data_IF_914054651747
#
_entry.id   IF_914054651747
#
_cell.length_a   1.000
_cell.length_b   1.000
_cell.length_c   1.000
_cell.angle_alpha   90.00
_cell.angle_beta   90.00
_cell.angle_gamma   90.00
#
_symmetry.space_group_name_H-M   'P 1'
#
loop_
_entity.id
_entity.type
_entity.pdbx_description
1 polymer ?
#
# COMPACT_ATOMS: atom_id res chain seq x y z
N UNK A 1 -25.44 9.69 -16.28
CA UNK A 1 -26.28 9.36 -15.18
C UNK A 1 -26.74 8.01 -15.66
N UNK A 2 -26.53 7.09 -16.22
CA UNK A 2 -27.52 5.86 -16.64
C UNK A 2 -26.70 5.04 -15.35
N UNK A 3 -26.01 5.04 -15.14
CA UNK A 3 -24.93 3.34 -14.91
C UNK A 3 -25.54 3.02 -13.48
N UNK A 4 -25.72 3.65 -12.54
CA UNK A 4 -26.61 3.02 -11.14
C UNK A 4 -27.62 2.34 -11.40
N UNK A 5 -28.72 2.83 -12.19
CA UNK A 5 -30.22 1.46 -12.67
C UNK A 5 -29.95 0.00 -12.97
N UNK A 6 -28.89 -0.26 -13.52
CA UNK A 6 -28.31 -1.38 -14.28
C UNK A 6 -27.96 -2.20 -13.49
N UNK A 7 -27.24 -1.77 -12.36
CA UNK A 7 -26.63 -2.90 -11.28
C UNK A 7 -28.03 -3.32 -10.20
N UNK A 8 -28.45 -2.57 -10.03
CA UNK A 8 -30.09 -2.92 -9.15
C UNK A 8 -31.05 -4.08 -9.64
N UNK A 9 -30.91 -3.48 -11.44
CA UNK A 9 -31.91 -4.30 -11.92
C UNK A 9 -31.13 -5.82 -12.43
N UNK A 10 -30.00 -5.51 -13.00
CA UNK A 10 -29.52 -7.07 -12.97
C UNK A 10 -29.45 -8.00 -11.69
N UNK A 11 -29.44 -7.11 -10.48
CA UNK A 11 -29.40 -7.90 -9.18
C UNK A 11 -30.63 -7.77 -8.99
N UNK A 12 -31.84 -7.72 -8.98
CA UNK A 12 -32.79 -7.96 -9.24
C UNK A 12 -33.38 -9.37 -9.69
N UNK A 13 -33.26 -9.34 -11.45
CA UNK A 13 -33.43 -10.86 -11.66
C UNK A 13 -32.95 -11.84 -11.41
N UNK A 14 -31.42 -11.35 -10.79
CA UNK A 14 -31.08 -12.98 -10.19
C UNK A 14 -31.47 -13.28 -8.78
N UNK A 15 -32.36 -12.42 -8.29
CA UNK A 15 -33.01 -12.62 -7.20
C UNK A 15 -34.83 -13.56 -7.71
N UNK A 16 -35.19 -13.48 -8.79
CA UNK A 16 -36.36 -14.24 -8.91
C UNK A 16 -35.89 -15.71 -9.11
N UNK A 17 -34.48 -16.12 -9.64
CA UNK A 17 -34.49 -17.27 -10.16
C UNK A 17 -33.83 -18.17 -9.23
N UNK A 18 -33.77 -17.71 -7.71
CA UNK A 18 -33.55 -17.89 -6.53
C UNK A 18 -34.65 -19.19 -5.86
N UNK A 19 -34.21 -20.26 -4.98
CA UNK A 19 -35.35 -21.17 -4.44
C UNK A 19 -35.64 -20.41 -3.29
N UNK A 20 -36.58 -20.75 -2.25
CA UNK A 20 -37.16 -20.03 -1.03
C UNK A 20 -35.80 -20.30 -0.24
N UNK A 21 -35.46 -21.08 -0.24
CA UNK A 21 -34.28 -21.52 0.59
C UNK A 21 -33.13 -20.90 0.62
N UNK A 22 -32.58 -20.60 -0.86
CA UNK A 22 -31.98 -19.65 -1.13
C UNK A 22 -31.63 -17.64 -1.34
N UNK A 23 -33.07 -17.17 -1.41
CA UNK A 23 -33.49 -16.43 -0.99
C UNK A 23 -33.32 -16.08 0.96
N UNK A 24 -34.03 -17.03 1.42
CA UNK A 24 -33.66 -17.00 3.37
C UNK A 24 -32.14 -16.78 3.42
N UNK A 25 -31.38 -17.28 2.41
CA UNK A 25 -29.75 -17.13 2.80
C UNK A 25 -29.17 -15.95 2.50
N UNK A 26 -29.76 -15.17 1.67
CA UNK A 26 -29.51 -14.07 0.98
C UNK A 26 -29.92 -13.09 1.97
N UNK A 27 -31.04 -13.27 2.47
CA UNK A 27 -31.76 -12.38 3.37
C UNK A 27 -30.68 -11.99 4.82
N UNK A 28 -30.48 -13.06 5.12
CA UNK A 28 -29.57 -13.73 6.38
C UNK A 28 -28.32 -12.85 6.29
N UNK A 29 -27.43 -13.68 5.44
CA UNK A 29 -26.50 -12.44 4.52
C UNK A 29 -26.22 -10.90 4.59
N UNK A 30 -27.56 -10.66 4.40
CA UNK A 30 -28.14 -8.68 4.05
C UNK A 30 -28.16 -8.21 5.42
N UNK A 31 -28.80 -8.96 6.00
CA UNK A 31 -29.79 -8.84 8.11
C UNK A 31 -28.14 -8.47 8.30
N UNK A 32 -27.40 -9.79 8.44
CA UNK A 32 -25.88 -9.56 9.10
C UNK A 32 -25.06 -8.42 8.48
N UNK A 33 -25.21 -7.68 7.35
CA UNK A 33 -24.34 -7.11 6.42
C UNK A 33 -24.78 -5.50 6.75
N UNK A 34 -25.82 -5.69 7.27
CA UNK A 34 -27.02 -4.38 7.73
C UNK A 34 -26.54 -4.29 8.77
N UNK A 35 -26.37 -4.84 9.83
CA UNK A 35 -25.91 -5.18 11.27
C UNK A 35 -24.08 -4.42 11.68
N UNK A 36 -23.86 -4.88 10.45
CA UNK A 36 -22.19 -4.88 10.33
C UNK A 36 -22.41 -3.66 9.90
N UNK A 37 -23.30 -3.09 9.08
CA UNK A 37 -22.73 -1.48 8.60
C UNK A 37 -23.46 -0.68 9.49
N UNK A 38 -24.32 -0.87 10.10
CA UNK A 38 -25.15 0.13 11.01
C UNK A 38 -24.48 0.63 12.85
N UNK A 39 -23.85 -1.27 12.72
CA UNK A 39 -22.99 -0.98 14.01
C UNK A 39 -21.90 0.04 13.55
N UNK A 40 -21.42 0.97 14.48
CA UNK A 40 -20.33 1.69 14.77
C UNK A 40 -19.47 0.41 14.99
N UNK A 41 -18.64 -0.34 14.50
CA UNK A 41 -17.68 -1.66 14.74
C UNK A 41 -16.76 -0.36 15.96
N UNK A 42 -16.82 -0.76 17.36
CA UNK A 42 -15.71 -0.22 18.09
C UNK A 42 -14.46 -0.75 17.46
N UNK A 43 -13.42 0.76 16.86
CA UNK A 43 -12.24 0.39 17.35
C UNK A 43 -12.08 -0.57 18.28
N UNK A 44 -10.94 -1.58 17.92
CA UNK A 44 -10.60 -2.66 18.88
C UNK A 44 -10.38 -2.06 20.30
N UNK A 45 -10.74 -2.34 21.25
CA UNK A 45 -10.94 -1.90 22.71
C UNK A 45 -8.89 -1.99 22.32
N UNK A 46 -8.43 -0.90 22.79
CA UNK A 46 -6.99 -0.75 22.55
C UNK A 46 -6.50 -1.69 24.04
N UNK A 47 -5.31 -2.28 23.92
CA UNK A 47 -4.96 -3.13 25.19
C UNK A 47 -4.49 -2.44 26.05
N UNK A 48 -5.23 -3.09 27.19
CA UNK A 48 -4.54 -2.63 28.46
C UNK A 48 -3.26 -1.86 28.74
N UNK A 49 -3.52 -0.57 29.04
CA UNK A 49 -2.51 0.63 28.54
C UNK A 49 -1.38 0.23 29.33
N UNK A 50 -1.07 -0.74 29.94
CA UNK A 50 0.04 -1.22 31.44
C UNK A 50 1.02 -1.98 30.72
N UNK A 51 0.86 -2.90 29.65
CA UNK A 51 2.07 -4.17 29.14
C UNK A 51 2.97 -3.16 28.47
N UNK A 52 3.94 -3.71 28.28
CA UNK A 52 5.34 -3.33 27.74
C UNK A 52 5.36 -4.34 26.11
N UNK A 53 4.98 -3.67 25.23
CA UNK A 53 5.11 -3.96 24.03
C UNK A 53 6.20 -4.83 23.08
N UNK A 54 7.13 -4.51 23.64
CA UNK A 54 8.27 -5.05 23.20
C UNK A 54 8.94 -6.28 24.27
N UNK A 55 8.20 -6.47 25.42
CA UNK A 55 8.41 -7.62 26.22
C UNK A 55 7.57 -8.76 25.37
N UNK A 56 6.70 -8.64 24.45
CA UNK A 56 5.66 -9.70 24.57
C UNK A 56 6.50 -10.77 23.56
N UNK A 57 6.23 -12.02 24.24
CA UNK A 57 6.80 -13.22 23.72
C UNK A 57 6.28 -13.89 22.39
N UNK A 58 7.49 -14.56 21.42
CA UNK A 58 7.37 -14.84 20.28
C UNK A 58 5.75 -15.84 20.23
N UNK A 59 5.91 -16.76 21.22
CA UNK A 59 4.70 -17.29 21.29
C UNK A 59 3.31 -17.03 21.69
N UNK A 60 3.46 -15.72 21.99
CA UNK A 60 1.96 -15.32 22.09
C UNK A 60 1.51 -14.35 21.00
N UNK A 61 3.06 -13.94 20.26
CA UNK A 61 2.99 -13.62 19.19
C UNK A 61 2.31 -14.40 17.92
N UNK A 62 2.72 -15.60 17.68
CA UNK A 62 1.90 -16.75 16.94
C UNK A 62 0.55 -16.98 16.96
N UNK A 63 0.42 -16.52 18.44
CA UNK A 63 -1.46 -17.15 19.05
C UNK A 63 -2.23 -15.86 18.84
N UNK A 64 -1.52 -14.48 17.98
CA UNK A 64 -2.66 -13.13 17.92
C UNK A 64 -3.31 -13.31 16.87
N UNK A 65 -4.45 -12.77 17.12
CA UNK A 65 -5.65 -12.60 15.82
C UNK A 65 -5.03 -11.46 15.01
N UNK A 66 -5.29 -11.28 13.94
CA UNK A 66 -4.63 -10.70 13.25
C UNK A 66 -4.82 -8.75 13.31
N UNK A 67 -6.16 -9.19 14.16
CA UNK A 67 -6.66 -7.65 14.63
C UNK A 67 -5.84 -7.49 16.12
N UNK A 68 -5.58 -8.13 16.76
CA UNK A 68 -4.65 -8.29 18.03
C UNK A 68 -3.68 -7.36 17.81
N UNK A 69 -2.76 -7.99 16.71
CA UNK A 69 -1.36 -7.49 15.83
C UNK A 69 -1.37 -6.26 15.49
N UNK A 70 -2.53 -5.92 14.82
CA UNK A 70 -2.95 -4.93 14.30
C UNK A 70 -2.47 -3.65 15.39
N UNK A 71 -3.65 -3.88 16.72
CA UNK A 71 -3.87 -3.29 17.51
C UNK A 71 -2.36 -2.72 18.51
N UNK A 72 -1.49 -3.82 18.65
CA UNK A 72 -0.22 -3.93 18.91
C UNK A 72 0.67 -2.60 18.10
N UNK A 73 0.27 -3.07 16.97
CA UNK A 73 1.59 -2.46 16.12
C UNK A 73 1.01 -0.57 16.24
N UNK A 74 0.12 -0.41 16.01
CA UNK A 74 -0.64 1.10 16.12
C UNK A 74 0.09 1.36 17.44
N UNK A 75 -0.35 0.95 18.62
CA UNK A 75 0.10 1.03 20.00
C UNK A 75 1.73 1.40 20.19
N UNK A 76 2.31 0.70 19.61
CA UNK A 76 4.09 0.37 19.31
C UNK A 76 4.46 1.86 18.75
N UNK A 77 4.09 2.29 17.83
CA UNK A 77 3.83 3.90 17.07
C UNK A 77 3.50 4.53 18.00
N UNK A 78 2.43 4.44 18.40
CA UNK A 78 1.89 6.12 19.41
C UNK A 78 2.67 5.37 20.51
N UNK A 79 3.04 4.83 21.47
CA UNK A 79 3.64 4.81 22.36
C UNK A 79 5.10 4.79 22.54
N UNK A 80 5.42 4.69 21.62
CA UNK A 80 7.16 4.87 21.17
C UNK A 80 7.77 5.28 20.22
N UNK A 81 6.72 6.68 19.35
CA UNK A 81 6.79 7.91 18.32
C UNK A 81 8.53 8.12 18.56
N UNK A 82 8.72 9.32 19.44
CA UNK A 82 9.54 9.44 19.82
C UNK A 82 11.13 9.16 19.64
N UNK A 83 10.77 8.24 20.31
CA UNK A 83 12.27 6.65 20.20
C UNK A 83 12.52 6.31 18.73
N UNK A 84 11.41 5.99 18.26
CA UNK A 84 11.26 4.91 16.76
C UNK A 84 12.02 6.32 15.79
N UNK A 85 11.11 7.86 16.21
CA UNK A 85 12.00 8.64 15.21
C UNK A 85 13.26 8.83 15.35
N UNK A 86 13.67 8.88 16.59
CA UNK A 86 15.23 8.90 17.44
C UNK A 86 16.47 7.77 16.42
N UNK A 87 15.28 6.72 16.79
CA UNK A 87 16.23 5.65 16.16
C UNK A 87 16.49 5.75 14.87
N UNK A 88 15.64 5.55 13.92
CA UNK A 88 15.30 5.77 12.52
C UNK A 88 16.78 7.16 11.84
N UNK A 89 16.43 7.90 12.97
CA UNK A 89 17.49 9.16 13.01
C UNK A 89 18.94 8.76 12.89
N UNK A 90 19.18 8.26 14.09
CA UNK A 90 20.36 7.60 14.83
C UNK A 90 21.52 6.89 13.54
N UNK A 91 20.21 6.06 13.18
CA UNK A 91 20.75 4.97 12.16
C UNK A 91 20.71 5.27 10.39
N UNK A 92 20.39 6.34 10.41
CA UNK A 92 19.84 7.21 9.36
C UNK A 92 19.22 6.20 8.39
N UNK A 93 18.29 5.56 8.86
CA UNK A 93 16.76 4.50 8.46
C UNK A 93 16.40 5.18 7.88
N UNK A 94 15.73 3.98 6.59
CA UNK A 94 14.20 4.36 6.10
C UNK A 94 13.41 3.36 7.24
N UNK A 95 14.36 1.82 7.19
CA UNK A 95 13.71 1.26 8.19
C UNK A 95 14.25 1.10 9.44
N UNK A 96 14.07 -0.22 10.30
CA UNK A 96 14.45 -0.79 11.05
C UNK A 96 13.60 -1.44 12.02
N UNK A 97 14.54 -2.77 11.82
CA UNK A 97 14.00 -4.60 12.43
C UNK A 97 14.54 -4.17 13.91
N UNK A 98 13.31 -4.15 14.96
CA UNK A 98 13.39 -4.14 16.47
C UNK A 98 12.86 -5.10 16.85
N UNK A 99 13.79 -5.78 18.48
CA UNK A 99 13.10 -6.95 19.14
C UNK A 99 13.70 -6.71 20.47
N UNK A 100 12.66 -6.78 21.47
CA UNK A 100 13.41 -6.31 22.61
C UNK A 100 13.60 -4.93 22.91
N UNK A 101 13.28 -4.08 22.40
CA UNK A 101 13.99 -2.46 22.33
C UNK A 101 15.41 -2.26 21.41
N UNK A 102 15.41 -3.87 21.30
CA UNK A 102 17.53 -3.31 20.42
C UNK A 102 16.72 -3.10 18.61
N UNK A 103 17.77 -2.32 18.33
CA UNK A 103 17.51 -2.03 16.45
C UNK A 103 18.30 -3.40 15.93
N UNK A 104 18.12 -4.37 15.69
CA UNK A 104 19.06 -5.13 14.99
C UNK A 104 19.10 -5.54 13.94
N UNK A 105 18.37 -4.42 12.71
CA UNK A 105 19.09 -4.78 11.38
C UNK A 105 18.12 -3.26 11.06
N UNK A 106 19.26 -2.40 10.22
CA UNK A 106 18.11 -1.33 9.30
C UNK A 106 18.96 -0.99 8.83
N UNK A 107 18.36 0.07 7.65
CA UNK A 107 19.25 0.62 6.03
C UNK A 107 18.59 1.82 5.94
N UNK A 108 19.23 2.64 5.21
CA UNK A 108 18.94 3.87 4.62
C UNK A 108 17.83 3.67 3.43
N UNK A 109 17.34 2.46 2.63
CA UNK A 109 16.45 2.15 1.44
C UNK A 109 15.94 1.59 1.86
N UNK A 110 14.35 1.08 1.33
CA UNK A 110 13.65 -0.10 0.82
C UNK A 110 14.42 -1.32 0.53
N UNK A 111 15.21 -1.16 -0.35
CA UNK A 111 15.46 -2.22 -0.99
C UNK A 111 15.60 -3.46 -0.77
N UNK A 112 16.06 -3.63 0.58
CA UNK A 112 16.76 -4.49 1.36
C UNK A 112 15.49 -4.89 2.47
N UNK A 113 14.35 -4.20 2.75
CA UNK A 113 12.96 -4.29 3.17
C UNK A 113 12.58 -5.41 4.10
N UNK A 114 13.34 -6.40 5.10
CA UNK A 114 12.96 -7.66 5.58
C UNK A 114 12.15 -7.88 5.40
N UNK A 115 12.02 -9.24 4.79
CA UNK A 115 10.60 -10.63 4.18
C UNK A 115 10.27 -10.91 5.22
N UNK A 116 8.98 -11.79 5.57
CA UNK A 116 7.92 -11.70 6.60
C UNK A 116 9.03 -13.24 7.35
N UNK A 117 9.79 -13.62 6.35
CA UNK A 117 10.32 -15.19 6.96
C UNK A 117 11.70 -14.67 7.98
N UNK A 118 12.30 -13.60 7.66
CA UNK A 118 13.63 -12.66 8.36
C UNK A 118 12.74 -12.05 9.81
N UNK A 119 12.21 -11.65 9.33
CA UNK A 119 11.43 -11.23 10.61
C UNK A 119 10.63 -12.64 12.00
N UNK A 120 9.90 -13.49 11.35
CA UNK A 120 9.86 -14.23 12.27
C UNK A 120 11.10 -15.10 12.61
N UNK A 121 12.44 -15.47 12.03
CA UNK A 121 13.60 -15.55 12.31
C UNK A 121 14.23 -14.93 13.30
N UNK A 122 14.05 -13.82 13.27
CA UNK A 122 14.74 -13.24 14.29
C UNK A 122 13.66 -12.87 16.22
N UNK A 123 12.35 -13.11 15.55
CA UNK A 123 11.06 -13.48 16.49
C UNK A 123 11.78 -14.63 17.39
N UNK A 124 11.65 -16.20 16.60
CA UNK A 124 12.19 -17.26 17.08
C UNK A 124 13.56 -16.83 17.66
N UNK A 125 14.39 -16.20 17.49
CA UNK A 125 15.81 -17.10 18.19
C UNK A 125 16.01 -15.28 19.40
N UNK A 126 14.96 -14.60 19.42
CA UNK A 126 14.98 -13.88 20.75
C UNK A 126 13.78 -14.42 21.20
N UNK A 127 12.81 -15.12 21.41
CA UNK A 127 11.80 -15.11 21.84
C UNK A 127 10.90 -14.26 21.82
N UNK A 128 10.86 -13.36 21.69
CA UNK A 128 10.19 -12.10 21.74
C UNK A 128 9.59 -11.56 19.99
N UNK A 129 8.77 -10.82 20.56
CA UNK A 129 7.61 -10.30 19.19
C UNK A 129 8.85 -9.24 18.23
N UNK A 130 9.18 -9.67 17.28
CA UNK A 130 9.49 -8.41 16.32
C UNK A 130 8.79 -7.41 15.92
N UNK A 131 9.72 -6.64 15.71
CA UNK A 131 8.67 -4.91 15.08
C UNK A 131 9.24 -4.25 13.82
N UNK A 132 8.96 -3.97 12.81
CA UNK A 132 9.11 -3.32 11.59
C UNK A 132 8.25 -1.82 11.68
N UNK A 133 9.41 -1.07 11.56
CA UNK A 133 9.32 0.12 12.25
C UNK A 133 9.81 1.07 10.81
N UNK A 134 8.68 1.78 9.36
CA UNK A 134 9.78 2.18 8.52
C UNK A 134 8.87 3.68 8.90
N UNK A 135 10.16 4.55 8.25
CA UNK A 135 9.48 6.19 8.25
C UNK A 135 9.02 6.21 7.32
N UNK A 136 8.25 7.06 7.11
CA UNK A 136 6.49 6.93 6.77
C UNK A 136 7.77 7.49 5.47
N UNK A 137 6.32 7.64 4.01
CA UNK A 137 6.32 8.39 2.81
C UNK A 137 6.62 10.29 2.81
N UNK A 138 7.54 10.45 2.13
CA UNK A 138 6.87 11.89 2.29
C UNK A 138 6.69 12.66 0.99
N UNK A 139 5.18 13.07 1.44
CA UNK A 139 4.22 13.58 0.25
C UNK A 139 4.15 15.09 0.49
N UNK A 140 3.82 15.69 -0.77
CA UNK A 140 3.94 17.13 -0.30
C UNK A 140 2.19 16.96 -0.03
N UNK A 141 2.66 17.70 1.20
CA UNK A 141 0.88 18.12 1.54
C UNK A 141 0.83 19.82 1.34
N UNK A 142 0.22 19.79 0.00
CA UNK A 142 -0.43 21.07 -0.86
C UNK A 142 -1.71 20.87 -0.70
N UNK A 143 -2.33 21.91 0.00
CA UNK A 143 -3.88 22.14 -0.73
C UNK A 143 -3.80 21.99 -1.98
N UNK A 144 -3.78 21.58 -2.75
CA UNK A 144 -4.24 21.34 -4.20
C UNK A 144 -5.05 22.20 -4.81
N UNK A 145 -4.60 23.35 -5.46
CA UNK A 145 -5.77 24.36 -5.94
C UNK A 145 -6.68 23.37 -7.26
N UNK A 146 -7.92 23.62 -7.40
CA UNK A 146 -8.20 23.34 -8.83
C UNK A 146 -7.73 24.12 -10.15
N UNK A 147 -7.20 23.37 -10.71
CA UNK A 147 -6.14 23.65 -11.60
C UNK A 147 -7.49 24.37 -13.02
N UNK A 148 -7.40 25.68 -13.66
CA UNK A 148 -8.27 25.98 -14.31
C UNK A 148 -7.95 25.10 -15.91
N UNK A 149 -9.27 24.79 -16.80
CA UNK A 149 -9.03 23.92 -17.81
C UNK A 149 -8.73 22.63 -18.05
N UNK A 150 -9.24 21.77 -17.50
CA UNK A 150 -9.26 20.70 -18.15
C UNK A 150 -7.27 20.28 -17.24
N UNK A 151 -6.63 20.74 -16.68
CA UNK A 151 -5.38 20.36 -16.41
C UNK A 151 -5.20 19.20 -15.70
N UNK A 152 -4.61 18.46 -16.79
CA UNK A 152 -4.10 17.08 -15.93
C UNK A 152 -2.75 16.99 -15.59
N UNK A 153 -2.73 16.18 -14.42
CA UNK A 153 -1.52 16.12 -13.23
C UNK A 153 -0.65 15.66 -14.58
N UNK A 154 0.78 15.80 -14.43
CA UNK A 154 1.59 14.55 -15.38
C UNK A 154 1.17 13.16 -14.73
N UNK A 155 1.17 12.74 -15.36
CA UNK A 155 1.08 10.70 -15.85
C UNK A 155 1.85 10.20 -16.48
N UNK A 156 2.39 9.02 -16.01
CA UNK A 156 3.28 8.06 -16.07
C UNK A 156 2.70 6.81 -16.44
N UNK A 157 2.45 6.13 -17.86
CA UNK A 157 2.30 4.88 -17.64
C UNK A 157 3.12 3.90 -17.66
N UNK A 158 2.92 3.11 -16.84
CA UNK A 158 3.66 2.11 -15.85
C UNK A 158 2.90 0.68 -16.28
N UNK A 159 4.37 -0.38 -16.32
CA UNK A 159 3.59 -1.50 -16.25
C UNK A 159 4.61 -2.21 -14.84
N UNK A 160 3.40 -3.62 -13.89
CA UNK A 160 3.78 -4.02 -13.22
C UNK A 160 3.76 -5.24 -12.77
N UNK A 161 4.88 -6.06 -12.48
CA UNK A 161 4.76 -7.50 -12.54
C UNK A 161 4.73 -8.58 -11.01
N UNK A 162 5.10 -9.24 -10.76
CA UNK A 162 5.17 -10.07 -9.71
C UNK A 162 6.80 -10.20 -9.90
N UNK A 163 8.00 -10.21 -8.32
CA UNK A 163 9.22 -10.07 -8.05
C UNK A 163 9.93 -11.25 -9.23
N UNK A 164 8.89 -12.60 -9.25
CA UNK A 164 9.66 -13.88 -10.26
C UNK A 164 9.58 -13.61 -11.10
N UNK A 165 8.81 -12.65 -12.13
CA UNK A 165 8.26 -12.68 -13.50
C UNK A 165 9.74 -12.62 -14.03
N UNK A 166 10.15 -12.79 -15.02
CA UNK A 166 11.39 -12.58 -16.35
C UNK A 166 10.86 -11.41 -17.41
N UNK A 167 11.87 -10.36 -17.46
CA UNK A 167 12.29 -8.86 -17.66
C UNK A 167 11.55 -9.13 -18.78
N UNK A 168 11.30 -10.05 -19.60
CA UNK A 168 11.20 -10.01 -21.25
C UNK A 168 9.93 -10.51 -21.27
N UNK A 169 9.40 -11.21 -19.97
CA UNK A 169 7.55 -11.03 -20.32
C UNK A 169 6.95 -9.55 -19.71
N UNK A 170 7.36 -8.68 -19.51
CA UNK A 170 7.00 -7.20 -18.29
C UNK A 170 6.10 -7.03 -19.54
N UNK A 171 6.15 -6.77 -20.76
CA UNK A 171 5.34 -5.60 -22.09
C UNK A 171 3.96 -6.88 -22.20
N UNK A 172 4.32 -7.87 -22.06
CA UNK A 172 3.49 -9.22 -22.43
C UNK A 172 2.53 -9.10 -21.47
N UNK A 173 2.73 -9.41 -20.34
CA UNK A 173 2.12 -9.95 -19.18
C UNK A 173 1.72 -8.92 -17.82
N UNK A 174 2.74 -8.12 -17.65
CA UNK A 174 2.31 -6.80 -16.66
C UNK A 174 1.11 -6.61 -16.49
N UNK A 175 0.91 -5.83 -15.74
CA UNK A 175 -0.47 -4.94 -15.42
C UNK A 175 -0.40 -3.49 -16.21
N UNK A 176 -1.00 -3.21 -17.08
CA UNK A 176 -0.65 -2.15 -17.52
C UNK A 176 -1.47 -1.14 -16.29
N UNK A 177 -0.82 0.20 -15.73
CA UNK A 177 -1.44 1.08 -15.37
C UNK A 177 -1.43 2.55 -15.80
N UNK A 178 -1.90 3.34 -16.53
CA UNK A 178 -1.91 3.93 -17.61
C UNK A 178 -2.16 5.65 -16.69
N UNK A 179 -2.98 5.28 -15.98
CA UNK A 179 -3.34 6.78 -14.65
C UNK A 179 -2.19 7.00 -13.40
N UNK A 180 -0.88 6.89 -13.57
CA UNK A 180 -0.08 7.15 -12.38
C UNK A 180 0.20 8.37 -12.70
N UNK A 181 0.19 9.09 -11.57
CA UNK A 181 0.30 10.82 -11.31
C UNK A 181 1.55 10.49 -11.05
N UNK A 182 2.44 11.38 -11.45
CA UNK A 182 4.49 11.28 -11.71
C UNK A 182 4.13 12.65 -10.51
N UNK A 183 4.67 12.30 -9.13
CA UNK A 183 4.59 13.46 -8.30
C UNK A 183 6.29 13.47 -7.81
N UNK A 184 6.75 13.95 -8.09
CA UNK A 184 8.14 14.65 -7.73
C UNK A 184 8.43 14.93 -6.34
N UNK A 185 7.24 15.43 -5.59
CA UNK A 185 7.32 15.94 -4.01
C UNK A 185 7.01 14.12 -3.49
N UNK A 186 6.52 13.13 -4.09
CA UNK A 186 6.98 12.05 -3.49
C UNK A 186 8.18 11.21 -3.29
N UNK A 187 8.57 10.63 -2.28
CA UNK A 187 9.81 10.01 -2.58
C UNK A 187 9.54 8.42 -3.21
N UNK A 188 8.45 7.61 -2.88
CA UNK A 188 8.06 6.18 -3.28
C UNK A 188 6.59 5.97 -4.54
N UNK A 189 6.63 4.96 -5.02
CA UNK A 189 5.82 4.70 -5.73
C UNK A 189 4.71 3.85 -4.99
N UNK A 190 3.57 3.93 -5.23
CA UNK A 190 2.61 4.02 -4.33
C UNK A 190 1.49 3.10 -5.38
N UNK A 191 1.11 1.50 -5.08
CA UNK A 191 -0.20 1.33 -5.98
C UNK A 191 -1.28 0.91 -4.86
N UNK A 192 -2.39 0.32 -5.74
CA UNK A 192 -3.52 -0.15 -5.15
C UNK A 192 -3.22 -1.80 -4.47
N UNK A 193 -3.17 -1.76 -3.80
CA UNK A 193 -2.44 -3.30 -2.33
C UNK A 193 -3.83 -4.12 -3.19
N UNK A 194 -4.99 -3.84 -3.08
CA UNK A 194 -6.06 -4.78 -3.94
C UNK A 194 -6.43 -5.41 -5.31
N UNK A 195 -5.65 -4.10 -5.86
CA UNK A 195 -5.98 -4.00 -7.45
C UNK A 195 -4.23 -5.37 -7.58
N UNK A 196 -3.19 -4.91 -7.15
CA UNK A 196 -2.14 -5.73 -7.59
C UNK A 196 -2.28 -7.57 -7.06
N UNK A 197 -3.15 -7.63 -6.13
CA UNK A 197 -3.32 -8.83 -5.22
C UNK A 197 -4.19 -9.74 -6.20
N UNK A 198 -5.55 -8.74 -7.01
CA UNK A 198 -6.80 -9.38 -7.24
C UNK A 198 -5.76 -9.62 -8.89
N UNK A 199 -5.14 -9.21 -9.32
CA UNK A 199 -4.64 -9.48 -11.21
C UNK A 199 -2.82 -10.65 -10.43
N UNK A 200 -2.92 -10.91 -9.40
CA UNK A 200 -2.14 -12.10 -8.73
C UNK A 200 -0.63 -11.86 -9.03
N UNK A 201 -0.51 -10.61 -8.91
CA UNK A 201 1.26 -9.80 -8.67
C UNK A 201 1.63 -10.22 -7.33
N UNK A 202 0.94 -9.80 -6.84
CA UNK A 202 1.50 -10.31 -5.22
C UNK A 202 0.75 -11.25 -4.96
N UNK A 203 0.89 -12.13 -3.63
CA UNK A 203 -0.14 -12.60 -2.94
C UNK A 203 -0.51 -12.20 -1.42
N UNK A 204 -1.91 -12.21 -1.31
CA UNK A 204 -2.31 -11.81 -0.08
C UNK A 204 -1.35 -11.64 1.13
N UNK A 205 -0.86 -10.56 1.40
CA UNK A 205 -0.25 -10.04 2.65
C UNK A 205 -0.82 -10.59 3.67
N UNK A 206 -0.01 -10.80 5.24
CA UNK A 206 -0.24 -10.88 6.46
C UNK A 206 -0.57 -9.43 6.87
N UNK A 207 -1.09 -9.08 7.90
CA UNK A 207 -0.83 -7.76 8.68
C UNK A 207 0.25 -7.17 9.01
N UNK A 208 0.92 -8.84 9.43
CA UNK A 208 1.98 -8.14 10.62
C UNK A 208 3.35 -7.71 10.19
N UNK A 209 3.38 -7.11 8.83
CA UNK A 209 4.10 -6.19 8.00
C UNK A 209 3.60 -4.72 7.68
N UNK A 210 2.18 -4.50 8.14
CA UNK A 210 1.27 -3.43 7.77
C UNK A 210 1.45 -2.29 8.40
N UNK A 211 1.71 -0.93 7.65
CA UNK A 211 2.55 0.28 8.15
C UNK A 211 1.15 0.91 8.04
N UNK A 212 0.95 2.39 8.84
CA UNK A 212 0.34 3.45 8.43
C UNK A 212 0.92 5.13 8.65
N UNK A 213 0.14 5.30 7.57
CA UNK A 213 0.88 7.26 7.65
C UNK A 213 -0.13 7.94 7.27
N UNK A 214 -0.11 9.28 7.24
CA UNK A 214 -1.40 10.12 7.09
C UNK A 214 -0.71 11.10 5.81
N UNK A 215 -1.86 11.30 4.52
CA UNK A 215 -2.01 12.32 4.29
C UNK A 215 -3.28 13.30 3.91
N UNK A 216 -3.72 14.40 3.92
CA UNK A 216 -4.32 15.45 4.11
C UNK A 216 -4.82 15.24 5.76
N UNK A 217 -4.34 14.95 6.97
CA UNK A 217 -4.89 14.43 8.20
C UNK A 217 -6.17 13.13 8.26
N UNK A 218 -6.00 12.25 7.13
CA UNK A 218 -6.60 11.15 6.72
C UNK A 218 -5.22 9.88 7.16
N UNK A 219 -5.68 8.60 7.56
CA UNK A 219 -4.66 7.66 7.37
C UNK A 219 -5.06 7.24 6.55
N UNK A 220 -3.83 5.87 5.92
CA UNK A 220 -3.80 5.04 4.81
C UNK A 220 -2.71 4.43 5.41
N UNK A 221 -3.07 2.81 4.94
CA UNK A 221 -2.43 1.85 5.72
C UNK A 221 -1.78 0.88 4.29
N UNK A 222 -0.32 0.15 4.12
CA UNK A 222 0.30 0.11 3.06
C UNK A 222 1.26 -1.37 3.40
N UNK A 223 1.63 -2.19 2.60
CA UNK A 223 2.62 -2.90 2.40
C UNK A 223 4.04 -2.18 1.62
N UNK A 224 5.02 -2.52 2.14
CA UNK A 224 6.43 -2.73 1.20
C UNK A 224 6.30 -3.79 0.59
N UNK A 225 6.41 -3.82 -0.65
CA UNK A 225 7.03 -4.95 -1.51
C UNK A 225 7.36 -4.60 -2.72
N UNK A 226 8.40 -5.79 -3.04
CA UNK A 226 9.36 -5.68 -3.98
C UNK A 226 8.21 -6.30 -5.13
N UNK A 227 8.40 -5.26 -6.59
CA UNK A 227 7.45 -5.34 -7.65
C UNK A 227 8.03 -5.27 -8.61
N UNK A 228 8.30 -5.51 -9.74
CA UNK A 228 8.64 -5.26 -10.99
C UNK A 228 7.92 -4.01 -11.92
N UNK A 229 9.13 -2.74 -11.76
CA UNK A 229 8.39 -1.82 -12.24
C UNK A 229 9.12 -1.69 -13.90
N UNK A 230 8.31 -1.38 -14.60
CA UNK A 230 8.94 -1.13 -16.18
C UNK A 230 7.73 0.13 -17.09
N UNK A 231 8.33 1.04 -17.90
CA UNK A 231 8.51 2.15 -18.58
C UNK A 231 8.51 1.55 -19.98
N UNK A 232 7.56 1.79 -21.12
CA UNK A 232 8.16 1.75 -22.44
C UNK A 232 8.48 3.52 -22.84
N UNK A 233 9.41 3.45 -23.33
CA UNK A 233 10.46 4.82 -23.86
C UNK A 233 9.48 5.43 -24.89
N UNK A 234 9.47 6.57 -25.67
CA UNK A 234 9.15 6.96 -26.91
C UNK A 234 9.73 5.97 -28.53
N UNK A 235 10.93 5.47 -27.73
CA UNK A 235 11.52 4.66 -29.11
C UNK A 235 10.64 3.07 -28.94
N UNK A 236 9.61 2.86 -28.11
CA UNK A 236 9.44 1.71 -27.61
C UNK A 236 10.10 0.58 -27.05
N UNK A 237 11.31 1.17 -26.34
CA UNK A 237 12.17 -0.18 -25.46
C UNK A 237 11.18 -0.13 -24.22
N UNK A 238 11.72 -1.42 -23.45
CA UNK A 238 11.29 -1.23 -21.61
C UNK A 238 12.34 -0.73 -21.21
N UNK A 239 12.19 -0.30 -20.20
CA UNK A 239 12.86 0.14 -19.04
C UNK A 239 12.26 -0.48 -17.77
N UNK A 240 13.18 -1.40 -17.33
CA UNK A 240 12.16 -2.02 -15.78
C UNK A 240 12.96 -2.47 -14.70
N UNK A 241 13.17 -2.44 -13.32
CA UNK A 241 13.84 -3.05 -12.93
C UNK A 241 12.63 -3.51 -10.76
N UNK A 242 13.30 -4.23 -10.53
CA UNK A 242 12.63 -4.68 -8.96
C UNK A 242 12.90 -3.64 -8.44
N UNK A 243 11.75 -2.71 -7.89
CA UNK A 243 11.53 -1.49 -6.77
C UNK A 243 10.86 -2.05 -5.90
N UNK A 244 10.88 -1.71 -4.60
CA UNK A 244 10.05 -1.65 -3.50
C UNK A 244 8.88 -0.73 -3.49
N UNK A 245 7.65 -1.02 -3.81
CA UNK A 245 6.68 -0.11 -3.80
C UNK A 245 5.89 -0.44 -2.93
N UNK A 246 4.74 1.10 -2.17
CA UNK A 246 4.04 0.71 -1.04
C UNK A 246 2.74 0.61 -1.48
N UNK A 247 2.32 -0.64 -1.53
CA UNK A 247 1.01 -1.10 -2.05
C UNK A 247 0.04 -0.83 -0.72
N UNK A 248 -0.88 0.36 -1.46
CA UNK A 248 -1.65 0.74 -0.38
C UNK A 248 -3.18 -0.21 -0.39
N UNK A 249 -3.67 -0.03 0.96
CA UNK A 249 -4.77 -1.17 0.70
C UNK A 249 -5.92 0.02 0.56
N UNK A 250 -7.18 -0.98 0.34
CA UNK A 250 -8.23 -0.02 0.30
C UNK A 250 -8.29 1.45 -0.74
N UNK A 251 -7.35 1.24 -1.59
CA UNK A 251 -7.05 2.45 -2.44
C UNK A 251 -7.80 3.80 -3.04
N UNK A 252 -8.52 3.55 -2.98
CA UNK A 252 -10.14 4.03 -3.39
C UNK A 252 -11.60 4.59 -2.06
N UNK A 253 -10.30 4.52 -1.03
CA UNK A 253 -10.84 5.36 0.17
C UNK A 253 -9.94 5.73 0.86
N UNK A 254 -8.57 6.12 0.17
CA UNK A 254 -7.41 6.17 0.48
C UNK A 254 -7.32 7.63 0.17
N UNK A 255 -6.53 8.97 1.58
CA UNK A 255 -6.63 10.45 1.06
C UNK A 255 -5.87 10.16 -0.47
N UNK A 256 -4.93 9.65 -0.95
CA UNK A 256 -4.44 9.62 -2.55
C UNK A 256 -5.53 9.99 -3.61
N UNK A 257 -5.86 9.44 -3.51
CA UNK A 257 -7.19 9.34 -4.67
C UNK A 257 -8.05 10.70 -4.53
N UNK A 258 -7.81 11.60 -3.26
CA UNK A 258 -8.31 12.88 -3.03
C UNK A 258 -8.79 14.35 -4.14
N UNK A 259 -7.44 14.55 -4.99
CA UNK A 259 -7.41 14.93 -5.81
C UNK A 259 -7.49 14.61 -7.01
N UNK A 260 -7.17 13.41 -7.35
CA UNK A 260 -7.52 12.60 -8.73
C UNK A 260 -8.17 11.24 -8.48
N UNK A 261 -9.53 11.33 -8.30
CA UNK A 261 -10.25 10.32 -8.09
C UNK A 261 -10.15 9.40 -9.46
N UNK A 262 -9.63 9.08 -10.47
CA UNK A 262 -9.26 8.17 -11.53
C UNK A 262 -7.86 7.98 -11.43
N UNK A 263 -6.83 8.66 -10.14
CA UNK A 263 -5.42 8.30 -10.30
C UNK A 263 -5.52 6.47 -9.71
N UNK A 264 -4.76 6.11 -10.51
CA UNK A 264 -4.53 4.20 -10.46
C UNK A 264 -3.01 3.73 -10.14
N UNK A 265 -2.15 4.36 -9.94
CA UNK A 265 -1.14 4.90 -8.90
C UNK A 265 -0.63 6.47 -8.46
N UNK A 266 1.13 6.22 -7.92
CA UNK A 266 1.46 7.38 -7.51
C UNK A 266 2.97 7.19 -7.84
N UNK A 267 3.56 7.58 -8.36
CA UNK A 267 4.89 7.58 -8.87
C UNK A 267 5.58 8.42 -8.54
N UNK A 268 6.40 7.61 -7.27
CA UNK A 268 7.65 9.15 -6.70
C UNK A 268 9.15 9.02 -7.34
N UNK A 269 9.67 9.75 -6.91
CA UNK A 269 11.38 9.89 -7.25
C UNK A 269 11.90 8.49 -7.81
N UNK A 270 11.48 7.95 -6.52
CA UNK A 270 12.29 6.61 -6.29
C UNK A 270 12.21 5.69 -7.94
N UNK A 271 11.49 5.66 -8.52
CA UNK A 271 11.90 4.90 -10.05
C UNK A 271 12.85 5.95 -10.93
N UNK A 272 12.99 7.28 -10.59
CA UNK A 272 13.90 7.90 -11.16
C UNK A 272 15.50 7.33 -10.79
N UNK A 273 15.50 6.91 -9.54
CA UNK A 273 16.71 6.67 -8.80
C UNK A 273 16.80 5.08 -9.20
N UNK A 274 15.54 4.26 -9.43
CA UNK A 274 16.20 2.72 -9.28
C UNK A 274 16.37 2.55 -11.06
N UNK A 275 15.82 3.49 -12.17
CA UNK A 275 16.03 3.18 -13.53
C UNK A 275 16.86 4.26 -14.58
N UNK A 276 17.01 4.13 -15.27
CA UNK A 276 17.94 5.03 -15.79
C UNK A 276 17.13 5.82 -16.98
N UNK A 277 16.41 6.90 -16.64
CA UNK A 277 14.69 7.04 -17.26
C UNK A 277 15.51 8.40 -17.61
N UNK A 278 15.08 9.07 -18.19
CA UNK A 278 14.40 10.86 -18.33
C UNK A 278 13.73 11.02 -18.82
N UNK A 279 12.58 11.66 -17.53
CA UNK A 279 11.31 12.44 -18.19
C UNK A 279 11.56 13.83 -18.67
N UNK A 280 10.40 13.76 -19.51
CA UNK A 280 10.45 15.73 -20.26
C UNK A 280 8.91 15.77 -19.34
N UNK A 281 8.62 17.40 -19.22
CA UNK A 281 7.56 17.57 -19.36
C UNK A 281 7.68 18.38 -20.26
N UNK A 282 6.15 18.97 -21.05
CA UNK A 282 6.15 20.13 -21.64
C UNK A 282 4.44 20.73 -21.59
N UNK A 283 4.95 21.44 -20.56
CA UNK A 283 3.21 21.79 -19.84
C UNK A 283 2.69 22.75 -20.94
N UNK A 284 3.28 22.87 -21.92
CA UNK A 284 2.18 24.03 -22.67
C UNK A 284 1.63 23.37 -23.48
N UNK A 285 2.28 21.77 -24.02
CA UNK A 285 1.40 20.84 -25.11
C UNK A 285 0.93 19.74 -24.06
N UNK A 286 1.08 20.03 -22.86
CA UNK A 286 0.53 18.89 -21.84
C UNK A 286 1.27 17.40 -22.20
N UNK A 287 2.19 17.02 -22.40
CA UNK A 287 2.74 16.10 -22.56
C UNK A 287 4.30 15.50 -21.61
N UNK A 288 3.89 14.35 -21.70
CA UNK A 288 4.84 14.02 -20.69
C UNK A 288 6.06 12.79 -21.78
N UNK A 289 6.89 12.73 -21.58
CA UNK A 289 7.45 12.15 -22.42
C UNK A 289 8.54 11.28 -22.06
N UNK A 290 9.16 10.01 -21.96
CA UNK A 290 9.78 9.20 -21.55
C UNK A 290 11.35 8.90 -22.41
N UNK A 291 11.77 9.53 -22.34
CA UNK A 291 13.17 8.74 -22.88
C UNK A 291 14.44 7.89 -21.73
N UNK A 292 15.06 6.66 -22.56
CA UNK A 292 15.80 5.82 -22.28
C UNK A 292 16.82 6.56 -22.02
N UNK A 293 18.28 6.85 -21.57
CA UNK A 293 19.54 7.19 -21.10
C UNK A 293 20.65 6.28 -22.21
#
# INVERSE_FOLDING_TARGET
>A
METKNSLLDEFLETLDDLSPEELERVEKRLASAREKKNGNAPVPAAPPVSRDLFAISFDEYLAMSLEELYAIQISAYEKYSKWIAQELERHQARWILVCGKEVIESSPTLRNYPKSQKVETVGEQRGLMPFVFVRGPIIEESIWTVLPYNDSYPTLPIIVAAENEKPLNLKANGLAITDADLDTGSTDIMLDYDLVVDKGIIERQNVKQVHTHSHLGREFRYHTLPIWVGVITETDEMIAGVIDVLCVRDWAKSPLIASNHSRQALVGRNLLYELPLRIELDGRKRITQILGQ
#
